data_IF_308303407695
#
_entry.id   IF_308303407695
#
_cell.length_a   1.000
_cell.length_b   1.000
_cell.length_c   1.000
_cell.angle_alpha   90.00
_cell.angle_beta   90.00
_cell.angle_gamma   90.00
#
_symmetry.space_group_name_H-M   'P 1'
#
loop_
_entity.id
_entity.type
_entity.pdbx_description
1 polymer ?
#
# COMPACT_ATOMS: atom_id res chain seq x y z
N UNK A 1 -49.43 75.88 -7.52
CA UNK A 1 -50.06 74.80 -8.60
C UNK A 1 -49.47 73.89 -8.16
N UNK A 2 -49.72 72.37 -8.11
CA UNK A 2 -49.13 71.14 -7.94
C UNK A 2 -48.28 70.26 -8.75
N UNK A 3 -47.46 70.33 -8.53
CA UNK A 3 -46.04 69.48 -9.32
C UNK A 3 -46.99 67.90 -8.51
N UNK A 4 -47.29 67.19 -9.73
CA UNK A 4 -47.54 65.65 -10.02
C UNK A 4 -45.70 65.32 -9.84
N UNK A 5 -45.06 64.25 -8.77
CA UNK A 5 -43.94 63.49 -9.70
C UNK A 5 -43.90 62.42 -9.33
N UNK A 6 -44.15 61.34 -10.27
CA UNK A 6 -44.34 59.85 -10.47
C UNK A 6 -42.52 59.59 -10.47
N UNK A 7 -42.43 58.86 -9.66
CA UNK A 7 -41.43 58.13 -8.92
C UNK A 7 -41.50 56.46 -10.10
N UNK A 8 -40.77 57.21 -11.69
CA UNK A 8 -40.55 56.16 -12.06
C UNK A 8 -38.88 55.28 -11.90
N UNK A 9 -39.26 53.97 -10.42
CA UNK A 9 -38.04 52.98 -10.59
C UNK A 9 -37.81 52.35 -12.19
N UNK A 10 -36.95 52.60 -13.23
CA UNK A 10 -36.31 51.99 -14.07
C UNK A 10 -35.41 51.32 -13.63
N UNK A 11 -35.87 50.16 -12.62
CA UNK A 11 -34.42 49.16 -13.01
C UNK A 11 -34.00 48.30 -13.88
N UNK A 12 -33.41 49.42 -14.55
CA UNK A 12 -31.88 49.13 -15.30
C UNK A 12 -31.21 48.07 -14.49
N UNK A 13 -31.01 46.80 -14.29
CA UNK A 13 -30.18 46.37 -13.85
C UNK A 13 -28.55 47.21 -14.21
N UNK A 14 -27.78 47.31 -13.61
CA UNK A 14 -26.47 48.04 -13.98
C UNK A 14 -25.68 47.12 -14.00
N UNK A 15 -25.62 46.02 -15.21
CA UNK A 15 -24.85 45.25 -15.67
C UNK A 15 -23.14 45.63 -15.19
N UNK A 16 -23.05 46.81 -15.02
CA UNK A 16 -21.67 47.44 -14.68
C UNK A 16 -20.60 46.87 -13.79
N UNK A 17 -21.27 47.05 -12.51
CA UNK A 17 -21.03 45.93 -11.16
C UNK A 17 -20.56 44.57 -11.37
N UNK A 18 -21.50 43.63 -12.29
CA UNK A 18 -21.16 42.46 -12.10
C UNK A 18 -19.96 42.40 -13.45
N UNK A 19 -20.31 43.40 -14.33
CA UNK A 19 -19.54 42.98 -15.44
C UNK A 19 -17.88 43.46 -15.00
N UNK A 20 -17.99 44.40 -14.20
CA UNK A 20 -16.46 44.81 -13.54
C UNK A 20 -15.91 43.65 -12.31
N UNK A 21 -17.15 42.32 -11.61
CA UNK A 21 -16.75 41.64 -10.80
C UNK A 21 -16.47 40.41 -12.33
N UNK A 22 -16.69 39.96 -13.06
CA UNK A 22 -16.61 39.30 -14.02
C UNK A 22 -15.33 39.27 -14.59
N UNK A 23 -14.81 40.73 -14.65
CA UNK A 23 -13.34 41.14 -15.45
C UNK A 23 -12.18 41.51 -14.19
N UNK A 24 -12.87 41.57 -13.06
CA UNK A 24 -12.13 41.01 -11.69
C UNK A 24 -11.52 39.71 -11.49
N UNK A 25 -12.59 38.75 -11.76
CA UNK A 25 -12.88 37.20 -11.61
C UNK A 25 -11.93 37.10 -12.96
N UNK A 26 -12.13 37.79 -13.87
CA UNK A 26 -11.10 37.36 -15.27
C UNK A 26 -9.66 37.93 -15.24
N UNK A 27 -9.59 38.64 -14.20
CA UNK A 27 -8.35 39.21 -14.42
C UNK A 27 -7.04 38.33 -13.15
N UNK A 28 -8.14 37.95 -11.53
CA UNK A 28 -7.25 37.02 -11.08
C UNK A 28 -7.55 35.63 -11.64
N UNK A 29 -8.55 34.86 -12.42
CA UNK A 29 -8.36 34.04 -13.44
C UNK A 29 -6.58 33.82 -14.11
N UNK A 30 -7.03 35.12 -15.15
CA UNK A 30 -5.48 35.11 -16.11
C UNK A 30 -4.46 35.78 -15.28
N UNK A 31 -4.40 35.73 -13.94
CA UNK A 31 -3.17 35.92 -13.18
C UNK A 31 -2.61 34.70 -12.54
N UNK A 32 -3.62 33.94 -11.45
CA UNK A 32 -3.80 32.85 -10.51
C UNK A 32 -3.68 31.52 -12.19
N UNK A 33 -4.22 31.61 -13.41
CA UNK A 33 -4.67 30.69 -14.17
C UNK A 33 -2.92 31.30 -14.74
N UNK A 34 -2.41 32.63 -14.90
CA UNK A 34 -0.98 31.90 -15.76
C UNK A 34 0.01 32.32 -14.79
N UNK A 35 0.04 31.54 -13.89
CA UNK A 35 0.75 30.85 -12.92
C UNK A 35 0.17 29.55 -12.77
N UNK A 36 -0.96 28.96 -13.06
CA UNK A 36 -1.15 27.38 -13.44
C UNK A 36 -1.44 26.58 -14.90
N UNK A 37 -1.89 27.95 -15.61
CA UNK A 37 -1.58 27.05 -16.77
C UNK A 37 -0.79 26.98 -17.93
N UNK A 38 0.46 27.71 -17.71
CA UNK A 38 1.31 28.10 -18.56
C UNK A 38 2.53 27.07 -17.40
N UNK A 39 2.61 26.64 -16.21
CA UNK A 39 2.80 25.20 -16.39
C UNK A 39 2.64 23.93 -17.05
N UNK A 40 1.61 23.77 -18.15
CA UNK A 40 1.58 22.76 -18.96
C UNK A 40 1.98 22.86 -20.11
N UNK A 41 2.97 24.00 -20.59
CA UNK A 41 2.89 24.26 -22.00
C UNK A 41 4.14 24.45 -22.77
N UNK A 42 5.25 24.37 -22.14
CA UNK A 42 6.90 24.07 -21.95
C UNK A 42 7.61 23.18 -21.12
N UNK A 43 7.91 22.25 -21.16
CA UNK A 43 8.33 21.08 -20.62
C UNK A 43 8.42 20.46 -21.13
N UNK A 44 9.60 20.13 -22.22
CA UNK A 44 10.40 20.12 -23.14
C UNK A 44 11.10 18.35 -21.99
N UNK A 45 10.03 17.14 -22.13
CA UNK A 45 10.37 15.95 -22.23
C UNK A 45 11.02 15.19 -20.76
N UNK A 46 11.81 16.27 -20.11
CA UNK A 46 12.02 15.61 -18.83
C UNK A 46 12.15 16.39 -17.58
N UNK A 47 11.63 17.31 -17.94
CA UNK A 47 11.28 18.40 -16.38
C UNK A 47 9.71 18.29 -16.65
N UNK A 48 9.19 17.70 -17.00
CA UNK A 48 7.88 17.95 -16.74
C UNK A 48 7.32 16.64 -16.28
N UNK A 49 8.16 15.54 -16.67
CA UNK A 49 7.66 14.21 -16.29
C UNK A 49 8.40 13.86 -14.78
N UNK A 50 9.70 14.78 -14.29
CA UNK A 50 10.35 14.73 -13.06
C UNK A 50 8.66 15.83 -11.58
N UNK A 51 8.51 16.99 -12.23
CA UNK A 51 7.72 17.46 -11.47
C UNK A 51 6.50 16.88 -11.42
N UNK A 52 6.16 16.22 -12.36
CA UNK A 52 4.59 15.43 -12.53
C UNK A 52 4.70 14.59 -11.49
N UNK A 53 5.84 13.41 -11.51
CA UNK A 53 6.39 12.47 -11.22
C UNK A 53 6.68 12.29 -9.24
N UNK A 54 7.19 13.91 -9.41
CA UNK A 54 7.05 13.98 -7.70
C UNK A 54 6.10 14.35 -7.43
N UNK A 55 5.18 15.03 -7.74
CA UNK A 55 3.92 15.20 -6.78
C UNK A 55 3.02 14.09 -6.74
N UNK A 56 3.20 12.85 -8.10
CA UNK A 56 2.32 11.94 -7.92
C UNK A 56 3.09 11.05 -6.88
N UNK A 57 3.96 11.51 -6.52
CA UNK A 57 4.86 10.16 -4.88
C UNK A 57 4.59 10.65 -4.21
N UNK A 58 4.41 12.12 -3.93
CA UNK A 58 3.97 12.91 -2.18
C UNK A 58 2.81 12.76 -2.09
N UNK A 59 1.68 12.65 -3.33
CA UNK A 59 -0.06 12.29 -3.17
C UNK A 59 0.43 11.15 -2.75
N UNK A 60 1.05 10.07 -2.92
CA UNK A 60 0.74 8.18 -3.11
C UNK A 60 1.05 8.28 -1.49
N UNK A 61 2.28 9.41 -1.36
CA UNK A 61 2.77 8.63 0.57
C UNK A 61 1.57 9.34 1.32
N UNK A 62 0.54 10.53 1.12
CA UNK A 62 -0.08 11.42 2.06
C UNK A 62 -1.30 9.98 1.56
N UNK A 63 -1.43 9.38 0.82
CA UNK A 63 -2.57 8.47 0.86
C UNK A 63 -2.55 7.23 1.55
N UNK A 64 -1.55 6.79 1.45
CA UNK A 64 -0.72 5.81 2.25
C UNK A 64 -0.68 6.12 4.04
N UNK A 65 -0.32 7.14 4.14
CA UNK A 65 -0.14 7.92 5.61
C UNK A 65 -2.01 7.94 6.12
N UNK A 66 -2.75 8.06 5.33
CA UNK A 66 -4.70 8.02 5.70
C UNK A 66 -4.93 7.01 5.91
N UNK A 67 -4.52 5.84 4.43
CA UNK A 67 -5.01 4.38 4.70
C UNK A 67 -4.58 3.97 6.18
N UNK A 68 -3.09 3.85 6.26
CA UNK A 68 -2.85 3.23 7.51
C UNK A 68 -3.19 4.15 8.97
N UNK A 69 -3.26 5.29 8.61
CA UNK A 69 -3.97 5.90 9.99
C UNK A 69 -5.62 5.50 10.51
N UNK A 70 -6.15 5.52 9.63
CA UNK A 70 -7.75 4.77 10.01
C UNK A 70 -7.36 3.14 10.11
N UNK A 71 -6.23 2.09 9.52
CA UNK A 71 -6.51 1.04 10.21
C UNK A 71 -5.71 1.10 11.59
N UNK A 72 -4.50 1.87 11.85
CA UNK A 72 -3.62 1.77 12.97
C UNK A 72 -4.42 2.60 14.68
N UNK A 73 -5.67 3.56 13.73
CA UNK A 73 -6.19 4.35 14.46
C UNK A 73 -5.05 5.26 15.32
N UNK A 74 -3.32 5.90 14.20
CA UNK A 74 -2.72 6.52 14.67
C UNK A 74 -2.70 6.98 13.58
N UNK A 75 -2.50 8.43 13.37
CA UNK A 75 -1.60 9.27 12.51
C UNK A 75 0.06 8.97 12.17
N UNK A 76 0.45 9.24 13.46
CA UNK A 76 2.08 8.96 13.60
C UNK A 76 2.05 7.31 13.28
N UNK A 77 1.94 6.58 14.15
CA UNK A 77 2.09 5.07 13.52
C UNK A 77 2.11 4.75 11.90
N UNK A 78 1.03 5.56 11.39
CA UNK A 78 1.04 5.60 9.67
C UNK A 78 2.16 5.97 9.56
N UNK A 79 2.22 7.47 9.90
CA UNK A 79 3.47 7.69 9.37
C UNK A 79 4.86 7.09 9.70
N UNK A 80 5.49 6.59 10.48
CA UNK A 80 6.28 5.45 11.05
C UNK A 80 6.00 3.97 10.01
N UNK A 81 5.08 3.44 10.03
CA UNK A 81 5.01 2.74 8.66
C UNK A 81 5.34 2.55 7.38
N UNK A 82 4.90 4.20 6.78
CA UNK A 82 5.32 4.27 5.55
C UNK A 82 6.50 4.79 5.27
N UNK A 83 7.25 5.77 6.16
CA UNK A 83 8.49 5.18 6.12
C UNK A 83 9.43 3.91 6.55
N UNK A 84 8.88 3.10 6.87
CA UNK A 84 9.75 2.15 7.72
C UNK A 84 9.74 1.34 6.14
N UNK A 85 8.36 1.44 5.32
CA UNK A 85 8.03 0.72 4.02
C UNK A 85 8.93 1.43 3.11
N UNK A 86 9.15 2.88 2.87
CA UNK A 86 10.51 3.27 1.99
C UNK A 86 11.59 2.86 2.35
N UNK A 87 12.10 2.62 3.87
CA UNK A 87 13.26 2.29 4.16
C UNK A 87 13.47 0.71 3.70
N UNK A 88 12.82 -0.07 3.92
CA UNK A 88 12.32 -1.48 3.30
C UNK A 88 12.71 -2.03 1.23
N UNK A 89 11.89 -0.86 0.98
CA UNK A 89 11.56 -0.72 -0.92
C UNK A 89 12.79 0.19 -1.24
N UNK A 90 13.77 0.62 -0.31
CA UNK A 90 15.73 1.04 -0.81
C UNK A 90 16.34 -0.31 -0.42
N UNK A 91 15.91 -0.93 0.33
CA UNK A 91 17.20 -2.05 0.09
C UNK A 91 16.40 -3.50 -0.36
N UNK A 92 15.48 -4.12 -0.50
CA UNK A 92 14.88 -4.89 -1.11
C UNK A 92 14.52 -4.36 -2.90
N UNK A 93 13.91 -6.02 -3.60
CA UNK A 93 14.05 -5.80 -4.97
C UNK A 93 12.27 -5.47 -4.79
N UNK A 94 11.86 -4.88 -3.72
CA UNK A 94 10.15 -4.33 -3.84
C UNK A 94 9.58 -2.84 -4.11
N UNK A 95 8.97 -2.23 -4.29
CA UNK A 95 8.80 -1.36 -4.73
C UNK A 95 7.89 -0.70 -3.13
N UNK A 96 7.89 0.87 -2.88
CA UNK A 96 7.00 0.38 -1.34
C UNK A 96 5.69 0.58 -1.62
N UNK A 97 5.03 0.86 -2.83
CA UNK A 97 3.75 0.57 -3.78
C UNK A 97 3.20 -0.92 -2.75
N UNK A 98 4.31 -2.07 -3.08
CA UNK A 98 4.12 -3.03 -3.15
C UNK A 98 4.05 -4.12 -1.72
N UNK A 99 4.61 -3.07 -0.90
CA UNK A 99 4.90 -3.55 0.47
C UNK A 99 3.71 -2.39 1.38
N UNK A 100 3.41 -1.65 0.59
CA UNK A 100 2.04 -0.88 1.09
C UNK A 100 0.55 -1.84 0.84
N UNK A 101 0.60 -2.27 -0.05
CA UNK A 101 -0.45 -3.00 -0.49
C UNK A 101 -0.41 -4.39 -0.10
N UNK A 102 0.95 -5.62 0.07
CA UNK A 102 0.63 -6.29 1.79
C UNK A 102 0.83 -5.67 2.68
N UNK A 103 0.94 -4.63 3.33
CA UNK A 103 0.57 -4.01 4.77
C UNK A 103 -0.53 -4.17 4.53
N UNK A 104 -1.46 -3.39 4.15
CA UNK A 104 -3.36 -3.31 3.94
C UNK A 104 -3.64 -4.61 3.78
N UNK A 105 -3.20 -5.41 3.36
CA UNK A 105 -3.56 -6.92 3.28
C UNK A 105 -3.65 -8.02 4.75
N UNK A 106 -2.33 -7.67 5.12
CA UNK A 106 -2.20 -8.39 6.37
C UNK A 106 -2.70 -7.37 7.95
N UNK A 107 -3.12 -6.08 7.57
CA UNK A 107 -3.87 -5.29 8.81
C UNK A 107 -4.72 -5.27 9.08
N UNK A 108 -5.68 -5.67 7.66
CA UNK A 108 -7.15 -5.70 7.62
C UNK A 108 -7.39 -7.29 7.72
N UNK A 109 -6.32 -8.13 7.60
CA UNK A 109 -6.65 -9.39 8.54
C UNK A 109 -6.40 -9.82 9.57
N UNK A 110 -6.07 -8.54 9.91
CA UNK A 110 -5.75 -8.47 11.96
C UNK A 110 -4.14 -9.01 12.21
N UNK A 111 -2.77 -8.71 10.98
CA UNK A 111 -2.15 -8.76 11.49
C UNK A 111 -1.64 -7.47 12.70
N UNK A 112 -0.43 -8.07 14.06
CA UNK A 112 -0.59 -6.66 14.53
C UNK A 112 0.58 -5.33 14.44
N UNK A 113 0.42 -4.16 14.10
CA UNK A 113 1.67 -3.39 13.40
C UNK A 113 2.78 -3.55 14.00
N UNK A 114 3.63 -4.19 15.08
CA UNK A 114 4.51 -4.52 15.65
C UNK A 114 4.96 -5.97 15.00
N UNK A 115 4.16 -7.10 14.14
CA UNK A 115 4.36 -8.23 13.80
C UNK A 115 4.79 -7.90 12.38
N UNK A 116 4.34 -6.58 11.57
CA UNK A 116 3.88 -6.39 10.30
C UNK A 116 5.12 -6.78 9.75
N UNK A 117 6.28 -5.38 10.05
CA UNK A 117 7.62 -5.58 9.32
C UNK A 117 8.72 -6.84 9.02
N UNK A 118 8.53 -7.60 10.39
CA UNK A 118 9.40 -8.77 10.20
C UNK A 118 8.38 -9.98 9.15
N UNK A 119 7.02 -9.49 9.44
CA UNK A 119 5.97 -10.46 8.59
C UNK A 119 6.30 -10.36 7.07
N UNK A 120 6.91 -8.81 6.51
CA UNK A 120 6.60 -8.88 5.39
C UNK A 120 8.24 -8.74 5.00
N UNK A 121 9.06 -8.96 5.67
CA UNK A 121 10.42 -8.84 5.47
C UNK A 121 10.50 -10.88 5.18
N UNK A 122 9.99 -11.50 6.19
CA UNK A 122 10.29 -12.95 5.69
C UNK A 122 9.37 -13.85 4.81
N UNK A 123 7.94 -12.55 4.42
CA UNK A 123 7.40 -13.25 2.78
C UNK A 123 7.72 -13.12 1.94
N UNK A 124 8.97 -11.40 1.94
CA UNK A 124 9.94 -11.03 1.10
C UNK A 124 10.71 -12.37 0.70
N UNK A 125 11.64 -12.67 1.90
CA UNK A 125 12.45 -13.57 1.65
C UNK A 125 12.18 -14.95 1.05
N UNK A 126 11.11 -15.58 1.86
CA UNK A 126 10.58 -16.73 0.61
C UNK A 126 9.71 -15.74 -0.74
N UNK A 127 9.12 -15.32 -1.23
CA UNK A 127 8.91 -14.53 -2.38
C UNK A 127 10.46 -14.68 -3.26
N UNK A 128 11.32 -14.73 -2.36
CA UNK A 128 12.77 -14.28 -3.11
C UNK A 128 13.07 -12.82 -3.97
N UNK A 129 11.85 -11.76 -3.96
CA UNK A 129 11.99 -10.98 -3.97
C UNK A 129 11.16 -10.85 -5.61
N UNK A 130 10.11 -11.85 -5.79
CA UNK A 130 9.39 -11.63 -7.16
C UNK A 130 7.81 -11.63 -6.30
N UNK A 131 7.82 -10.40 -7.05
CA UNK A 131 6.06 -9.54 -6.62
C UNK A 131 4.93 -10.18 -6.63
N UNK A 132 4.85 -11.50 -7.97
CA UNK A 132 3.50 -12.22 -8.13
C UNK A 132 3.70 -13.34 -6.90
N UNK A 133 4.53 -13.88 -6.34
CA UNK A 133 5.21 -15.01 -5.08
C UNK A 133 4.67 -14.05 -4.04
N UNK A 134 5.26 -13.27 -3.82
CA UNK A 134 5.03 -11.94 -2.95
C UNK A 134 3.84 -11.83 -2.65
N UNK A 135 3.02 -11.56 -3.10
CA UNK A 135 1.91 -11.00 -3.51
C UNK A 135 0.40 -12.39 -3.26
N UNK A 136 1.36 -13.59 -3.66
CA UNK A 136 0.08 -14.89 -3.18
C UNK A 136 0.57 -15.14 -1.98
N UNK A 137 1.63 -15.63 -1.50
CA UNK A 137 2.19 -15.59 -0.18
C UNK A 137 1.87 -14.64 0.85
N UNK A 138 1.82 -13.19 0.55
CA UNK A 138 1.14 -12.55 1.63
C UNK A 138 -0.63 -12.92 1.81
N UNK A 139 -1.67 -12.86 0.93
CA UNK A 139 -2.82 -13.04 0.76
C UNK A 139 -3.09 -14.61 1.32
N UNK A 140 -2.44 -15.37 1.31
CA UNK A 140 -2.72 -16.72 1.79
C UNK A 140 -1.98 -17.04 3.38
N UNK A 141 -0.80 -15.99 3.90
CA UNK A 141 -0.60 -15.86 4.97
C UNK A 141 -1.55 -15.08 5.79
N UNK A 142 -2.05 -14.16 5.51
CA UNK A 142 -2.92 -13.16 5.73
C UNK A 142 -4.41 -13.96 6.44
N UNK A 143 -4.84 -14.68 4.94
CA UNK A 143 -6.24 -15.56 5.02
C UNK A 143 -5.97 -16.88 6.26
N UNK A 144 -5.00 -17.41 5.97
CA UNK A 144 -4.26 -18.41 7.70
C UNK A 144 -4.43 -17.91 8.68
N UNK A 145 -3.95 -16.61 9.39
CA UNK A 145 -3.56 -15.86 10.04
C UNK A 145 -5.13 -15.24 10.75
N UNK A 146 -6.19 -15.22 9.94
CA UNK A 146 -7.41 -14.96 10.59
C UNK A 146 -8.12 -15.88 10.52
N UNK A 147 -7.85 -16.97 9.82
CA UNK A 147 -8.51 -18.82 9.79
C UNK A 147 -8.17 -19.24 11.41
N UNK A 148 -6.89 -18.84 11.92
CA UNK A 148 -6.58 -19.41 12.88
C UNK A 148 -5.72 -20.83 12.33
N UNK A 149 -5.89 -21.20 11.09
CA UNK A 149 -5.14 -22.51 10.82
C UNK A 149 -5.05 -22.72 9.15
N UNK A 150 -4.50 -23.80 8.93
CA UNK A 150 -4.20 -24.22 7.28
C UNK A 150 -5.24 -24.85 6.55
N UNK A 151 -5.58 -24.38 5.68
CA UNK A 151 -6.58 -25.07 4.66
C UNK A 151 -6.00 -25.83 3.80
N UNK A 152 -6.06 -26.27 2.77
CA UNK A 152 -5.63 -27.55 1.98
C UNK A 152 -5.80 -25.87 0.53
N UNK A 153 -6.50 -25.11 0.34
CA UNK A 153 -6.69 -24.24 -0.54
C UNK A 153 -5.28 -22.88 -0.35
N UNK A 154 -4.98 -22.67 1.26
CA UNK A 154 -3.63 -21.67 1.08
C UNK A 154 -2.54 -22.72 1.29
N UNK A 155 -2.67 -23.71 1.44
CA UNK A 155 -1.41 -24.77 1.27
C UNK A 155 -1.18 -24.47 0.07
N UNK A 156 -1.64 -24.73 -1.31
CA UNK A 156 -2.05 -25.04 -2.43
C UNK A 156 -1.50 -23.72 -2.93
N UNK A 157 -2.24 -22.20 -2.35
CA UNK A 157 -1.41 -20.94 -2.94
C UNK A 157 -0.18 -20.53 -2.47
N UNK A 158 0.44 -21.15 -1.07
CA UNK A 158 1.96 -21.45 -1.03
C UNK A 158 2.89 -22.43 -1.58
N UNK A 159 2.40 -23.25 -1.98
CA UNK A 159 3.09 -24.44 -2.88
C UNK A 159 3.14 -23.56 -4.36
N UNK A 160 2.45 -23.04 -5.08
CA UNK A 160 2.27 -22.35 -6.16
C UNK A 160 2.98 -21.62 -6.18
N UNK A 161 3.34 -20.95 -5.09
CA UNK A 161 4.32 -19.40 -5.03
C UNK A 161 5.68 -19.43 -4.30
N UNK A 162 5.63 -21.25 -4.45
CA UNK A 162 7.15 -22.14 -4.35
C UNK A 162 7.69 -22.10 -2.75
N UNK A 163 6.67 -22.00 -1.72
CA UNK A 163 6.94 -22.43 -0.60
C UNK A 163 5.67 -23.25 0.14
N UNK A 164 6.45 -24.78 0.70
CA UNK A 164 5.55 -25.89 1.46
C UNK A 164 5.97 -25.57 2.58
N UNK A 165 4.71 -24.91 3.40
CA UNK A 165 5.08 -25.09 5.01
C UNK A 165 5.24 -26.31 5.77
N UNK A 166 4.02 -27.45 5.18
CA UNK A 166 4.28 -28.04 5.51
C UNK A 166 5.53 -29.48 5.61
N UNK A 167 6.37 -29.25 4.63
CA UNK A 167 7.77 -29.65 4.80
C UNK A 167 8.79 -29.08 5.25
N UNK A 168 8.53 -27.45 6.06
CA UNK A 168 8.94 -26.95 7.19
C UNK A 168 8.83 -27.72 8.15
N UNK A 169 7.96 -27.68 8.50
CA UNK A 169 7.12 -28.07 9.83
C UNK A 169 7.67 -29.69 9.89
N UNK A 170 7.59 -30.63 8.84
CA UNK A 170 8.14 -31.87 8.59
C UNK A 170 9.58 -31.78 9.08
N UNK A 171 10.28 -30.80 8.94
CA UNK A 171 11.60 -30.77 8.92
C UNK A 171 11.61 -30.53 10.42
N UNK A 172 11.07 -30.05 11.30
CA UNK A 172 10.98 -29.23 12.38
C UNK A 172 10.22 -29.99 13.55
N UNK A 173 9.78 -31.22 13.04
CA UNK A 173 8.28 -31.90 14.32
C UNK A 173 9.04 -33.30 14.16
N UNK A 174 9.72 -33.90 12.80
CA UNK A 174 9.84 -34.94 12.45
C UNK A 174 8.55 -35.84 12.31
N UNK A 175 7.16 -35.29 11.95
CA UNK A 175 6.57 -35.58 11.17
C UNK A 175 6.12 -36.13 9.74
N UNK A 176 5.65 -36.93 9.78
CA UNK A 176 5.28 -37.39 8.57
C UNK A 176 4.72 -36.58 7.60
N UNK A 177 4.60 -36.04 6.22
CA UNK A 177 3.69 -35.71 5.11
C UNK A 177 2.62 -36.41 5.27
N UNK A 178 2.24 -37.61 5.48
CA UNK A 178 1.15 -38.20 5.86
C UNK A 178 0.60 -37.85 6.93
N UNK A 179 1.16 -37.78 7.88
CA UNK A 179 0.38 -37.62 9.11
C UNK A 179 -0.10 -35.89 9.41
N UNK A 180 1.00 -34.99 8.39
CA UNK A 180 0.66 -33.23 8.73
C UNK A 180 -0.62 -33.09 7.96
N UNK A 181 -0.50 -33.84 6.72
CA UNK A 181 -1.92 -33.60 5.91
C UNK A 181 -3.41 -34.34 6.19
N UNK A 182 -3.01 -35.42 6.77
CA UNK A 182 -3.85 -35.72 7.53
C UNK A 182 -4.83 -34.69 8.97
N UNK A 183 -3.48 -34.30 9.49
CA UNK A 183 -3.90 -33.34 11.07
C UNK A 183 -4.09 -32.04 10.31
N UNK A 184 -3.68 -31.68 9.13
CA UNK A 184 -4.14 -30.16 8.38
C UNK A 184 -5.52 -30.03 7.83
N UNK A 185 -5.69 -31.51 7.45
CA UNK A 185 -7.41 -31.84 7.12
C UNK A 185 -8.19 -31.73 8.23
N UNK A 186 -7.68 -32.20 9.31
CA UNK A 186 -8.64 -32.21 10.35
C UNK A 186 -8.55 -30.92 11.40
N UNK A 187 -7.71 -29.88 10.68
CA UNK A 187 -7.40 -28.20 11.34
C UNK A 187 -6.59 -28.29 12.10
N UNK A 188 -5.84 -29.18 12.55
CA UNK A 188 -4.76 -29.25 13.47
C UNK A 188 -3.98 -28.48 13.67
N UNK A 189 -3.32 -27.81 11.91
CA UNK A 189 -1.95 -27.06 11.96
C UNK A 189 -2.76 -26.07 11.91
N UNK A 190 -1.93 -25.38 13.17
CA UNK A 190 -2.63 -23.77 13.55
C UNK A 190 -1.65 -22.92 12.43
N UNK A 191 -2.24 -21.56 12.97
CA UNK A 191 -1.57 -20.65 12.09
C UNK A 191 -0.11 -19.89 12.78
N UNK A 192 0.09 -20.32 14.62
CA UNK A 192 1.58 -19.98 14.43
C UNK A 192 2.21 -21.20 14.19
N UNK A 193 2.10 -22.79 14.18
CA UNK A 193 2.92 -23.31 13.22
C UNK A 193 3.07 -23.09 11.74
N UNK A 194 2.63 -22.06 10.84
CA UNK A 194 2.59 -22.21 9.43
C UNK A 194 4.05 -20.70 9.86
N UNK A 195 3.18 -19.89 10.81
CA UNK A 195 4.20 -18.66 10.96
C UNK A 195 5.92 -19.00 11.25
N UNK A 196 5.71 -20.09 11.93
CA UNK A 196 7.10 -20.92 12.58
C UNK A 196 7.62 -21.87 11.56
N UNK A 197 6.94 -21.87 10.28
CA UNK A 197 7.33 -22.53 9.26
C UNK A 197 8.42 -22.33 8.49
N UNK A 198 7.59 -20.65 8.40
CA UNK A 198 8.50 -19.34 7.61
C UNK A 198 9.44 -18.67 7.95
N UNK A 199 9.68 -18.93 9.57
CA UNK A 199 10.63 -18.39 10.37
C UNK A 199 11.41 -19.14 10.30
N UNK A 200 11.12 -20.06 10.72
CA UNK A 200 12.59 -21.37 10.36
C UNK A 200 13.02 -21.20 8.78
N UNK A 201 12.55 -21.04 7.88
CA UNK A 201 12.33 -21.34 6.48
C UNK A 201 13.65 -20.23 6.12
N UNK A 202 13.58 -18.91 7.06
CA UNK A 202 13.84 -17.28 6.67
C UNK A 202 15.04 -16.98 7.75
N UNK A 203 15.00 -18.07 8.82
CA UNK A 203 16.49 -18.00 9.50
C UNK A 203 17.69 -18.20 9.24
N UNK A 204 19.08 -18.09 10.22
CA UNK A 204 20.01 -18.65 9.18
C UNK A 204 20.39 -20.43 9.39
N UNK A 205 20.84 -20.82 8.21
CA UNK A 205 20.65 -22.03 7.96
C UNK A 205 19.36 -22.60 6.88
N UNK A 206 18.23 -21.43 7.30
CA UNK A 206 17.07 -22.03 6.70
C UNK A 206 16.92 -22.16 4.66
N UNK A 207 16.36 -22.38 3.98
CA UNK A 207 16.46 -22.31 2.76
C UNK A 207 16.24 -20.74 2.14
N UNK A 208 15.37 -19.84 2.60
CA UNK A 208 15.52 -18.66 2.04
C UNK A 208 16.11 -17.36 2.85
N UNK A 209 17.02 -17.92 3.95
CA UNK A 209 17.82 -16.79 4.78
C UNK A 209 18.40 -15.76 3.98
N UNK A 210 18.22 -14.65 4.37
CA UNK A 210 18.58 -13.52 3.07
C UNK A 210 18.19 -13.05 1.76
N UNK A 211 17.30 -14.26 1.14
CA UNK A 211 16.84 -14.38 0.02
C UNK A 211 16.39 -12.84 -0.77
N UNK A 212 15.56 -12.17 -0.06
CA UNK A 212 16.01 -10.66 -0.67
C UNK A 212 16.90 -10.03 -0.56
N UNK A 213 17.73 -10.06 0.36
CA UNK A 213 18.90 -9.01 0.30
C UNK A 213 20.05 -9.52 -1.15
N UNK A 214 19.97 -10.82 -0.65
CA UNK A 214 20.52 -11.39 -2.31
C UNK A 214 20.31 -11.34 -3.59
N UNK A 215 19.03 -11.00 -3.69
CA UNK A 215 18.46 -10.60 -4.85
C UNK A 215 18.42 -9.01 -5.30
N UNK A 216 18.85 -8.44 -4.42
CA UNK A 216 18.83 -6.79 -4.46
C UNK A 216 19.95 -6.51 -4.81
N UNK A 217 20.99 -6.87 -4.84
CA UNK A 217 22.40 -7.31 -5.13
C UNK A 217 23.00 -7.09 -6.59
N UNK A 218 21.92 -8.06 -7.21
CA UNK A 218 21.74 -8.49 -8.73
C UNK A 218 21.19 -6.94 -9.48
#
# INVERSE_FOLDING_TARGET
MAYDGSLKFDTRVDSSGFKSGIEKLGSIAKTGLKVTATAIGAVSGAFGAAVLSGVKYNSQMEQYITSFGTMLGSAEEATKLVNNLKEMGAKTPFETSDLAKASQTLLAFGTSAEDLLPTLQMLGDVSQGNKERFDSLTLAFAQVGSAGKLSGQDLLQFVNAGFNPLNEISKMTGESMAELKERMSAGGVSAEEVAEAFKHATSEGGQFYQAMEAQSQT
#
